data_IF_335449531078
#
_entry.id   IF_335449531078
#
_cell.length_a   1.000
_cell.length_b   1.000
_cell.length_c   1.000
_cell.angle_alpha   90.00
_cell.angle_beta   90.00
_cell.angle_gamma   90.00
#
_symmetry.space_group_name_H-M   'P 1'
#
loop_
_entity.id
_entity.type
_entity.pdbx_description
1 polymer ?
#
# COMPACT_ATOMS: atom_id res chain seq x y z
N UNK A 1 34.81 -28.10 -0.61
CA UNK A 1 33.61 -27.62 -0.23
C UNK A 1 34.19 -26.44 0.52
N UNK A 2 35.83 -26.23 0.94
CA UNK A 2 36.71 -24.89 1.37
C UNK A 2 36.39 -23.89 -0.09
N UNK A 3 36.81 -24.51 -1.13
CA UNK A 3 37.25 -23.69 -2.15
C UNK A 3 36.50 -22.66 -2.54
N UNK A 4 35.15 -23.39 -2.91
CA UNK A 4 33.50 -22.66 -2.71
C UNK A 4 33.43 -21.39 -2.33
N UNK A 5 33.54 -21.58 -0.61
CA UNK A 5 33.62 -20.22 0.83
C UNK A 5 34.85 -19.07 -0.32
N UNK A 6 35.77 -20.11 -0.29
CA UNK A 6 36.88 -18.57 -0.40
C UNK A 6 36.96 -18.05 -1.55
N UNK A 7 36.38 -18.68 -2.91
CA UNK A 7 36.39 -17.54 -4.12
C UNK A 7 35.00 -16.51 -3.82
N UNK A 8 34.35 -16.49 -3.25
CA UNK A 8 32.89 -16.18 -2.73
C UNK A 8 33.08 -14.89 -2.06
N UNK A 9 34.20 -15.34 -0.79
CA UNK A 9 34.36 -13.74 -0.06
C UNK A 9 35.40 -12.90 -1.24
N UNK A 10 36.57 -13.14 -2.00
CA UNK A 10 37.01 -12.54 -2.86
C UNK A 10 36.08 -11.66 -3.72
N UNK A 11 35.33 -12.33 -4.40
CA UNK A 11 34.25 -11.65 -5.12
C UNK A 11 33.21 -10.43 -4.43
N UNK A 12 32.95 -10.94 -3.66
CA UNK A 12 32.23 -9.93 -2.37
C UNK A 12 33.18 -8.42 -1.95
N UNK A 13 33.89 -9.09 -1.45
CA UNK A 13 35.22 -7.71 -1.34
C UNK A 13 35.35 -7.18 -2.63
N UNK A 14 35.24 -7.86 -3.61
CA UNK A 14 35.53 -6.46 -5.17
C UNK A 14 34.50 -5.94 -5.72
N UNK A 15 33.08 -6.54 -5.14
CA UNK A 15 31.84 -5.95 -5.51
C UNK A 15 31.87 -4.63 -4.50
N UNK A 16 32.36 -4.72 -3.38
CA UNK A 16 32.04 -3.62 -2.25
C UNK A 16 32.93 -2.41 -3.16
N UNK A 17 34.26 -2.83 -3.15
CA UNK A 17 35.04 -1.81 -3.99
C UNK A 17 34.22 -0.74 -5.40
N UNK A 18 33.80 -1.84 -5.97
CA UNK A 18 32.91 -1.04 -7.09
C UNK A 18 31.84 0.25 -6.75
N UNK A 19 31.44 0.66 -5.75
CA UNK A 19 30.02 1.39 -5.25
C UNK A 19 30.39 2.11 -4.03
N UNK A 20 30.85 3.43 -4.14
CA UNK A 20 30.81 4.20 -2.77
C UNK A 20 29.67 4.08 -2.30
N UNK A 21 29.59 4.72 -0.43
CA UNK A 21 28.35 5.01 0.03
C UNK A 21 27.31 5.48 -0.67
N UNK A 22 27.31 6.86 -1.49
CA UNK A 22 26.07 7.48 -2.36
C UNK A 22 25.66 6.65 -3.06
N UNK A 23 26.34 5.82 -3.78
CA UNK A 23 26.18 4.97 -4.63
C UNK A 23 24.89 3.49 -4.34
N UNK A 24 25.78 3.18 -3.37
CA UNK A 24 25.11 1.98 -2.74
C UNK A 24 23.48 2.26 -1.73
N UNK A 25 23.45 3.44 -1.46
CA UNK A 25 22.14 4.33 -0.64
C UNK A 25 21.22 4.20 -1.88
N UNK A 26 21.78 4.88 -3.17
CA UNK A 26 20.68 5.04 -4.08
C UNK A 26 20.46 3.59 -4.79
N UNK A 27 21.25 2.34 -5.38
CA UNK A 27 20.92 1.26 -5.27
C UNK A 27 19.94 0.94 -4.29
N UNK A 28 20.19 0.51 -3.32
CA UNK A 28 18.79 0.28 -2.26
C UNK A 28 17.92 0.96 -2.07
N UNK A 29 18.09 2.46 -2.37
CA UNK A 29 16.32 2.77 -2.46
C UNK A 29 15.82 2.48 -3.71
N UNK A 30 16.22 2.39 -4.89
CA UNK A 30 15.83 1.78 -6.01
C UNK A 30 15.37 0.34 -5.98
N UNK A 31 16.04 -0.89 -5.69
CA UNK A 31 16.18 -2.25 -5.46
C UNK A 31 15.07 -1.89 -4.26
N UNK A 32 14.79 -1.41 -3.50
CA UNK A 32 13.51 -1.22 -2.86
C UNK A 32 11.90 -1.02 -3.03
N UNK A 33 12.44 0.40 -3.85
CA UNK A 33 10.76 0.50 -4.65
C UNK A 33 10.66 -0.41 -5.62
N UNK A 34 11.92 -1.71 -6.33
CA UNK A 34 11.46 -2.28 -6.85
C UNK A 34 10.75 -3.76 -6.04
N UNK A 35 11.13 -3.82 -5.37
CA UNK A 35 11.08 -4.97 -4.19
C UNK A 35 9.50 -4.86 -3.81
N UNK A 36 9.22 -3.29 -3.18
CA UNK A 36 7.63 -3.20 -2.69
C UNK A 36 6.90 -3.40 -3.88
N UNK A 37 6.86 -2.82 -5.18
CA UNK A 37 6.23 -2.75 -6.04
C UNK A 37 6.09 -4.22 -6.40
N UNK A 38 7.03 -5.63 -6.66
CA UNK A 38 6.68 -6.67 -6.73
C UNK A 38 5.90 -7.46 -5.97
N UNK A 39 6.23 -7.41 -4.51
CA UNK A 39 4.89 -7.66 -3.07
C UNK A 39 3.80 -6.84 -3.76
N UNK A 40 3.35 -5.63 -3.89
CA UNK A 40 2.24 -5.39 -4.32
C UNK A 40 1.40 -6.02 -5.57
N UNK A 41 2.28 -6.26 -6.69
CA UNK A 41 1.69 -7.40 -7.43
C UNK A 41 1.52 -8.33 -6.93
N UNK A 42 2.35 -9.17 -6.35
CA UNK A 42 2.59 -10.38 -5.99
C UNK A 42 0.81 -10.68 -5.31
N UNK A 43 0.43 -9.53 -4.16
CA UNK A 43 -0.42 -9.44 -3.16
C UNK A 43 -1.95 -9.60 -4.14
N UNK A 44 -1.72 -8.56 -5.23
CA UNK A 44 -3.47 -8.55 -5.93
C UNK A 44 -2.93 -9.79 -7.13
N UNK A 45 -2.15 -10.61 -7.57
CA UNK A 45 -2.41 -11.84 -8.35
C UNK A 45 -2.45 -12.89 -7.49
N UNK A 46 -2.53 -12.92 -6.08
CA UNK A 46 -2.76 -14.31 -5.35
C UNK A 46 -4.47 -13.94 -4.60
N UNK A 47 -4.75 -13.04 -4.74
CA UNK A 47 -6.11 -12.55 -4.79
C UNK A 47 -6.99 -13.16 -5.99
N UNK A 48 -7.51 -13.97 -5.48
CA UNK A 48 -8.80 -15.13 -6.76
C UNK A 48 -9.38 -14.10 -7.28
N UNK A 49 -10.35 -13.34 -6.57
CA UNK A 49 -11.12 -12.12 -6.96
C UNK A 49 -11.04 -10.84 -6.23
N UNK A 50 -10.42 -9.96 -7.42
CA UNK A 50 -10.59 -8.48 -6.92
C UNK A 50 -11.18 -8.20 -5.69
N UNK A 51 -11.05 -7.17 -4.90
CA UNK A 51 -12.79 -6.60 -4.06
C UNK A 51 -14.03 -5.67 -5.48
N UNK A 52 -14.72 -6.06 -4.53
CA UNK A 52 -15.58 -5.63 -5.21
C UNK A 52 -16.09 -3.63 -5.17
N UNK A 53 -14.93 -2.88 -5.36
CA UNK A 53 -15.15 -1.14 -5.21
C UNK A 53 -15.98 -0.54 -5.90
N UNK A 54 -16.43 0.28 -4.81
CA UNK A 54 -17.86 0.72 -5.13
C UNK A 54 -17.56 2.14 -6.60
N UNK A 55 -16.47 2.64 -6.68
CA UNK A 55 -15.73 3.93 -7.34
C UNK A 55 -14.88 3.11 -8.31
N UNK A 56 -14.36 2.14 -8.25
CA UNK A 56 -13.52 1.13 -9.36
C UNK A 56 -13.49 0.52 -9.80
N UNK A 57 -12.98 -0.29 -11.30
CA UNK A 57 -13.12 -1.46 -11.74
C UNK A 57 -12.33 -1.69 -12.45
N UNK A 58 -11.47 -2.87 -12.13
CA UNK A 58 -10.41 -3.32 -13.20
C UNK A 58 -11.17 -3.52 -14.06
N UNK A 59 -10.71 -3.82 -15.35
CA UNK A 59 -10.81 -4.00 -16.65
C UNK A 59 -9.59 -4.90 -17.18
N UNK A 60 -9.43 -6.04 -18.01
CA UNK A 60 -8.59 -6.95 -18.39
C UNK A 60 -7.82 -7.41 -17.36
N UNK A 61 -8.75 -7.93 -16.17
CA UNK A 61 -7.61 -9.43 -15.08
C UNK A 61 -7.02 -10.44 -16.48
N UNK A 62 -5.64 -10.59 -15.80
CA UNK A 62 -4.83 -11.45 -16.39
C UNK A 62 -6.09 -12.75 -15.94
N UNK A 63 -5.38 -13.61 -17.22
CA UNK A 63 -5.78 -15.24 -17.28
C UNK A 63 -4.92 -15.97 -16.64
N UNK A 64 -5.46 -17.36 -16.14
CA UNK A 64 -4.85 -18.17 -15.56
C UNK A 64 -3.33 -18.43 -16.13
N UNK A 65 -2.84 -17.98 -16.95
CA UNK A 65 -1.64 -18.80 -18.15
C UNK A 65 -0.84 -17.60 -17.47
N UNK A 66 -1.41 -16.36 -17.95
CA UNK A 66 -0.70 -14.69 -17.39
C UNK A 66 -0.35 -14.56 -16.36
N UNK A 67 -1.46 -15.01 -15.15
CA UNK A 67 -1.07 -14.82 -13.54
C UNK A 67 -0.24 -15.87 -13.43
N UNK A 68 -0.26 -16.98 -13.66
CA UNK A 68 1.05 -18.38 -13.53
C UNK A 68 2.46 -17.61 -14.21
N UNK A 69 2.16 -16.97 -15.06
CA UNK A 69 3.78 -16.59 -15.84
C UNK A 69 4.12 -15.13 -14.87
N UNK A 70 3.22 -14.49 -14.68
CA UNK A 70 3.97 -13.65 -13.59
C UNK A 70 3.75 -13.50 -12.74
N UNK A 71 3.88 -14.54 -11.87
CA UNK A 71 4.19 -15.01 -10.11
C UNK A 71 5.40 -15.64 -9.94
N UNK A 72 5.94 -16.26 -11.25
CA UNK A 72 7.19 -16.79 -11.92
C UNK A 72 8.07 -15.71 -11.95
N UNK A 73 7.97 -14.79 -12.58
CA UNK A 73 8.40 -13.19 -12.50
C UNK A 73 8.50 -12.61 -11.47
N UNK A 74 7.42 -12.43 -10.60
CA UNK A 74 7.70 -11.72 -9.26
C UNK A 74 8.75 -12.55 -8.78
N UNK A 75 8.53 -13.81 -8.43
CA UNK A 75 9.64 -14.88 -7.76
C UNK A 75 11.16 -14.58 -8.12
N UNK A 76 10.99 -14.29 -9.65
CA UNK A 76 12.84 -14.31 -10.06
C UNK A 76 13.04 -12.71 -9.49
N UNK A 77 12.14 -11.92 -10.14
CA UNK A 77 12.83 -10.50 -9.16
C UNK A 77 12.97 -10.31 -8.15
N UNK A 78 12.34 -10.99 -7.20
CA UNK A 78 12.73 -10.72 -5.45
C UNK A 78 13.86 -11.83 -5.59
N UNK A 79 14.20 -12.61 -6.25
CA UNK A 79 15.45 -13.22 -6.25
C UNK A 79 17.19 -12.81 -6.79
N UNK A 80 16.71 -12.19 -7.99
CA UNK A 80 17.47 -10.89 -8.32
C UNK A 80 17.93 -9.49 -7.07
N UNK A 81 16.76 -9.11 -7.07
CA UNK A 81 16.86 -7.92 -5.65
C UNK A 81 17.74 -8.72 -4.64
N UNK A 82 17.61 -9.73 -3.89
CA UNK A 82 18.17 -10.60 -3.17
C UNK A 82 19.52 -10.53 -3.10
N UNK A 83 19.57 -11.37 -4.49
CA UNK A 83 21.62 -11.18 -4.85
C UNK A 83 21.94 -9.71 -4.59
N UNK A 84 21.71 -8.97 -5.77
CA UNK A 84 22.11 -7.65 -5.49
C UNK A 84 22.24 -7.23 -4.30
N UNK A 85 21.25 -6.81 -3.27
CA UNK A 85 21.55 -6.98 -1.65
C UNK A 85 22.32 -7.31 -1.09
N UNK A 86 22.43 -8.71 -1.28
CA UNK A 86 23.76 -9.73 -0.62
C UNK A 86 25.13 -9.00 -1.35
N UNK A 87 25.46 -8.87 -2.73
CA UNK A 87 26.67 -9.20 -3.38
C UNK A 87 27.10 -6.99 -3.13
N UNK A 88 26.47 -6.90 -3.19
CA UNK A 88 26.53 -5.46 -2.79
C UNK A 88 26.73 -4.72 -1.24
N UNK A 89 26.30 -5.47 -0.22
CA UNK A 89 26.22 -5.58 1.20
C UNK A 89 25.27 -4.46 1.16
N UNK A 90 24.27 -4.32 0.54
CA UNK A 90 23.07 -3.05 1.15
C UNK A 90 22.65 -2.89 2.32
N UNK A 91 22.29 -2.21 3.03
CA UNK A 91 21.74 -2.16 4.51
C UNK A 91 20.40 -2.71 4.17
N UNK A 92 19.53 -3.23 4.74
CA UNK A 92 17.92 -3.67 4.76
C UNK A 92 17.42 -2.19 5.43
N UNK A 93 16.96 -1.91 5.35
CA UNK A 93 15.78 -0.41 6.15
C UNK A 93 14.48 -1.23 6.53
N UNK A 94 14.45 -0.66 8.34
CA UNK A 94 12.93 -1.44 8.76
C UNK A 94 12.19 -0.10 8.01
N UNK A 95 11.13 0.04 8.10
CA UNK A 95 9.68 0.75 7.67
C UNK A 95 8.96 0.34 8.68
N UNK A 96 8.11 0.99 9.56
CA UNK A 96 7.18 0.62 10.45
C UNK A 96 5.62 1.10 9.31
N UNK A 97 4.94 -0.56 9.47
CA UNK A 97 4.39 -0.85 8.68
C UNK A 97 3.04 0.17 8.81
N UNK A 98 2.54 0.26 9.97
CA UNK A 98 1.24 0.94 10.58
C UNK A 98 1.93 2.63 10.49
N UNK A 99 2.98 3.24 10.42
CA UNK A 99 3.25 4.32 10.04
C UNK A 99 3.23 4.71 8.68
N UNK A 100 3.90 3.84 7.82
CA UNK A 100 3.80 3.99 6.56
C UNK A 100 2.41 3.89 5.65
N UNK A 101 1.42 3.10 6.08
CA UNK A 101 -0.39 3.15 6.09
C UNK A 101 -1.01 3.89 6.42
N UNK A 102 -0.74 4.63 7.65
CA UNK A 102 -1.48 5.70 8.11
C UNK A 102 -1.00 6.96 7.47
N UNK A 103 0.30 7.10 6.89
CA UNK A 103 0.55 8.51 6.51
C UNK A 103 -0.29 8.47 4.75
N UNK A 104 -0.54 7.17 4.43
CA UNK A 104 -1.90 7.45 3.28
C UNK A 104 -3.30 7.79 3.95
N UNK A 105 -3.65 7.00 4.70
CA UNK A 105 -5.04 7.50 4.90
C UNK A 105 -4.93 9.08 5.96
N UNK A 106 -3.91 9.62 6.46
CA UNK A 106 -3.96 11.28 6.51
C UNK A 106 -4.22 11.95 5.29
N UNK A 107 -3.75 11.81 4.37
CA UNK A 107 -3.51 11.99 3.07
C UNK A 107 -5.07 12.38 2.81
N UNK A 108 -5.83 11.28 2.58
CA UNK A 108 -7.10 10.72 1.97
C UNK A 108 -8.21 11.50 2.90
N UNK A 109 -7.67 11.49 4.55
CA UNK A 109 -8.38 12.64 5.09
C UNK A 109 -8.58 14.04 4.66
N UNK A 110 -7.90 14.49 4.29
CA UNK A 110 -7.62 15.76 3.87
C UNK A 110 -8.55 15.94 2.97
N UNK A 111 -8.30 15.19 1.98
CA UNK A 111 -9.24 14.97 0.57
C UNK A 111 -10.78 14.96 0.83
N UNK A 112 -11.11 13.98 2.31
CA UNK A 112 -11.96 13.99 2.20
C UNK A 112 -12.70 15.43 2.64
N UNK A 113 -11.52 16.08 3.47
CA UNK A 113 -12.55 17.43 4.34
C UNK A 113 -12.11 18.82 3.57
N UNK A 114 -11.52 18.11 2.18
CA UNK A 114 -12.14 19.24 0.87
C UNK A 114 -13.25 18.74 0.43
N UNK A 115 -13.74 17.87 0.10
CA UNK A 115 -14.58 17.19 -0.22
C UNK A 115 -16.19 17.56 0.31
N UNK A 116 -15.77 18.29 1.02
CA UNK A 116 -17.26 18.75 2.15
C UNK A 116 -18.05 19.31 1.11
N UNK A 117 -19.43 19.54 0.94
CA UNK A 117 -20.38 20.78 0.64
C UNK A 117 -20.02 21.76 -0.01
N UNK A 118 -19.54 22.89 1.73
CA UNK A 118 -19.00 24.00 2.05
C UNK A 118 -17.72 24.18 0.85
N UNK A 119 -16.72 23.71 0.78
CA UNK A 119 -15.54 23.74 0.21
C UNK A 119 -15.45 23.04 -1.58
N UNK A 120 -16.99 22.26 -2.05
CA UNK A 120 -17.38 21.90 -3.02
C UNK A 120 -17.32 23.26 -4.28
N UNK A 121 -18.02 24.20 -3.42
CA UNK A 121 -18.74 25.18 -4.00
C UNK A 121 -17.62 26.10 -4.63
N UNK A 122 -16.63 25.80 -4.39
CA UNK A 122 -15.66 26.72 -4.99
C UNK A 122 -15.19 26.09 -6.13
N UNK A 123 -15.51 24.87 -6.74
CA UNK A 123 -15.64 24.48 -8.50
C UNK A 123 -16.83 24.86 -8.98
N UNK A 124 -18.17 24.96 -8.27
CA UNK A 124 -19.26 25.45 -9.50
C UNK A 124 -20.29 25.61 -8.05
N UNK A 125 -21.69 25.85 -9.06
CA UNK A 125 -22.80 25.95 -7.99
C UNK A 125 -23.12 24.38 -7.73
N UNK A 126 -23.40 23.76 -6.40
CA UNK A 126 -23.84 22.70 -5.82
C UNK A 126 -25.59 22.75 -5.31
N UNK A 127 -26.50 21.89 -5.56
CA UNK A 127 -27.72 21.58 -5.27
C UNK A 127 -27.59 22.22 -3.85
N UNK A 128 -28.64 23.38 -3.36
CA UNK A 128 -28.51 23.49 -1.71
C UNK A 128 -29.08 22.23 -0.88
N UNK A 129 -29.27 21.11 -1.14
CA UNK A 129 -29.56 20.28 -0.04
C UNK A 129 -28.42 18.97 -0.03
N UNK A 130 -26.75 19.63 -0.75
CA UNK A 130 -25.79 18.91 -0.07
C UNK A 130 -25.37 18.82 0.57
N UNK A 131 -25.39 20.16 1.74
CA UNK A 131 -25.63 19.70 3.04
C UNK A 131 -26.11 19.02 3.78
N UNK A 132 -27.34 18.93 3.39
CA UNK A 132 -28.36 18.04 4.68
C UNK A 132 -27.60 16.13 3.90
N UNK A 133 -27.28 16.06 2.63
CA UNK A 133 -27.45 14.76 1.86
C UNK A 133 -25.84 13.99 1.92
N UNK A 134 -25.62 14.99 1.31
CA UNK A 134 -23.79 14.40 1.44
C UNK A 134 -22.95 14.99 2.79
N UNK A 135 -23.07 16.33 3.18
CA UNK A 135 -22.19 16.24 4.58
C UNK A 135 -22.10 15.29 5.03
N UNK A 136 -23.59 14.83 5.90
CA UNK A 136 -23.22 13.82 7.09
C UNK A 136 -22.50 12.41 6.46
N UNK A 137 -22.66 12.51 4.89
CA UNK A 137 -21.74 10.88 4.65
C UNK A 137 -20.16 11.10 4.41
N UNK A 138 -19.83 12.18 4.06
CA UNK A 138 -18.55 12.49 4.36
C UNK A 138 -18.14 13.07 5.65
N UNK A 139 -18.75 13.36 6.55
CA UNK A 139 -18.12 13.28 7.85
C UNK A 139 -18.49 11.81 8.50
N UNK A 140 -18.98 11.07 8.03
CA UNK A 140 -19.27 9.68 8.64
C UNK A 140 -17.60 9.08 8.17
N UNK A 141 -17.62 8.72 6.88
CA UNK A 141 -16.13 8.50 6.49
C UNK A 141 -14.90 9.02 7.21
N UNK A 142 -14.82 10.27 7.62
CA UNK A 142 -14.11 10.66 8.37
C UNK A 142 -13.80 10.12 9.48
N UNK A 143 -14.94 10.39 10.20
CA UNK A 143 -14.78 9.68 11.74
C UNK A 143 -14.08 8.13 11.33
N UNK A 144 -14.58 7.41 10.21
CA UNK A 144 -13.70 5.56 9.99
C UNK A 144 -12.52 6.02 9.84
N UNK A 145 -11.84 6.67 9.02
CA UNK A 145 -10.52 6.98 9.07
C UNK A 145 -10.06 7.49 10.59
N UNK A 146 -10.34 8.09 11.33
CA UNK A 146 -10.30 8.75 12.43
C UNK A 146 -10.14 7.39 13.35
N UNK A 147 -11.16 6.52 13.19
CA UNK A 147 -11.02 5.54 14.13
C UNK A 147 -10.06 4.44 13.87
N UNK A 148 -9.56 4.27 12.13
CA UNK A 148 -8.77 3.46 12.07
C UNK A 148 -7.46 4.02 12.53
N UNK A 149 -6.58 5.45 12.70
CA UNK A 149 -6.06 5.64 12.89
C UNK A 149 -5.77 5.52 14.34
N UNK A 150 -6.93 5.79 15.04
CA UNK A 150 -6.88 5.33 17.01
C UNK A 150 -6.31 3.79 17.43
N UNK A 151 -7.42 2.71 16.37
CA UNK A 151 -6.63 1.43 16.42
C UNK A 151 -5.07 1.10 16.01
N UNK A 152 -5.08 1.70 14.87
CA UNK A 152 -3.17 1.96 14.68
C UNK A 152 -2.24 2.78 15.78
N UNK A 153 -2.99 3.75 16.27
CA UNK A 153 -1.92 4.26 17.32
C UNK A 153 -1.76 3.74 18.65
N UNK A 154 -2.54 2.25 18.60
CA UNK A 154 -2.86 1.25 19.76
C UNK A 154 -3.22 1.84 21.02
N UNK A 155 -4.63 2.93 21.03
CA UNK A 155 -5.52 3.50 21.58
C UNK A 155 -6.71 2.39 21.34
N UNK A 156 -7.19 1.80 22.74
CA UNK A 156 -8.70 1.16 22.28
C UNK A 156 -9.69 1.89 22.26
N UNK A 157 -10.46 2.42 21.03
CA UNK A 157 -11.50 2.50 20.39
C UNK A 157 -12.47 1.93 20.74
N UNK A 158 -13.49 2.09 21.90
CA UNK A 158 -14.76 0.92 21.68
C UNK A 158 -15.58 1.60 19.99
N UNK A 159 -15.37 0.43 19.71
CA UNK A 159 -16.73 0.45 18.45
C UNK A 159 -18.18 0.00 18.88
N UNK A 160 -18.62 0.93 19.79
CA UNK A 160 -19.93 0.48 20.54
C UNK A 160 -20.90 1.55 20.37
N UNK A 161 -20.96 1.47 18.88
CA UNK A 161 -22.21 2.48 18.41
C UNK A 161 -22.70 2.33 17.06
N UNK A 162 -22.10 1.03 16.27
CA UNK A 162 -22.65 0.95 15.11
C UNK A 162 -23.24 -0.30 14.56
N UNK A 163 -24.27 -1.05 15.37
CA UNK A 163 -24.74 -1.93 14.85
C UNK A 163 -26.76 -1.97 14.61
N UNK A 164 -27.22 -0.27 14.88
CA UNK A 164 -28.48 -0.06 15.40
C UNK A 164 -29.12 0.77 14.14
N UNK A 165 -28.42 1.04 12.89
CA UNK A 165 -28.92 1.47 11.82
C UNK A 165 -29.33 0.94 10.51
N UNK A 166 -29.78 -0.43 10.31
CA UNK A 166 -29.85 -1.33 9.54
C UNK A 166 -30.97 -2.56 9.30
N UNK A 167 -31.65 -2.61 10.30
CA UNK A 167 -32.25 -3.39 10.13
C UNK A 167 -33.88 -2.53 10.65
N UNK A 168 -34.49 -2.17 9.76
CA UNK A 168 -35.65 -1.75 9.24
C UNK A 168 -35.92 -2.37 7.34
N UNK A 169 -36.19 -3.13 7.26
CA UNK A 169 -36.46 -3.67 6.04
C UNK A 169 -38.32 -3.68 6.56
N UNK A 170 -39.01 -2.53 6.09
CA UNK A 170 -40.41 -3.60 5.70
C UNK A 170 -40.87 -4.62 4.95
N UNK A 171 -41.64 -5.38 5.74
CA UNK A 171 -42.27 -6.65 4.78
C UNK A 171 -43.15 -6.25 4.38
N UNK A 172 -43.52 -5.96 2.55
CA UNK A 172 -44.55 -5.65 2.13
C UNK A 172 -44.33 -5.92 0.18
#
# INVERSE_FOLDING_TARGET
MADVEENRADEQQWNARLLNENHQRSLATVLRRVELAVWRLEDRLIRETPPQLALTRFTDPPDSDQRTALLRLVKHVRQEVAKLAADYYLEVAEESFVRSTMGEFTLLWCDLEDSQPQKLRRYGAIHPQADDVLGPRIVRLIELMLAIDGVASGKQETISTWQDAGEDSPEG
#
